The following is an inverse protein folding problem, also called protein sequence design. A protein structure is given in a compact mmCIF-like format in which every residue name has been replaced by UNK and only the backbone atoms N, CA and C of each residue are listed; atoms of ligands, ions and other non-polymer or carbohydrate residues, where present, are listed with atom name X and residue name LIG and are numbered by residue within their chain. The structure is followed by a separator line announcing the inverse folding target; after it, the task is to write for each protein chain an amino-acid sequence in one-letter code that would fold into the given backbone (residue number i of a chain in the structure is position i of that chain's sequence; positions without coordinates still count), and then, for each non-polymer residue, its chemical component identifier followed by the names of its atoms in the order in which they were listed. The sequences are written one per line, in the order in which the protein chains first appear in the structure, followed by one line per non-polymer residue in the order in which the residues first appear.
data_IF_159642837351
#
_entry.id   IF_159642837351
#
_cell.length_a   1.000
_cell.length_b   1.000
_cell.length_c   1.000
_cell.angle_alpha   90.00
_cell.angle_beta   90.00
_cell.angle_gamma   90.00
#
_symmetry.space_group_name_H-M   'P 1'
#
loop_
_entity.id
_entity.type
_entity.pdbx_description
1 polymer ?
#
# COMPACT_ATOMS: atom_id res chain seq x y z
N UNK A 1 10.54 5.20 13.18
CA UNK A 1 10.57 3.85 12.61
C UNK A 1 10.86 3.35 10.91
N UNK A 2 11.49 2.72 10.91
CA UNK A 2 11.95 2.23 8.74
C UNK A 2 11.37 1.52 8.38
N UNK A 3 10.43 1.87 7.23
CA UNK A 3 9.59 0.89 6.37
C UNK A 3 10.74 0.25 5.40
N UNK A 4 10.20 -1.06 4.61
CA UNK A 4 11.23 -1.67 4.12
C UNK A 4 10.06 -1.76 3.17
N UNK A 5 10.12 -1.61 1.93
CA UNK A 5 9.27 -2.25 0.77
C UNK A 5 9.87 -3.37 -0.12
N UNK A 6 9.16 -4.71 -0.55
CA UNK A 6 9.73 -5.28 -1.20
C UNK A 6 8.52 -5.34 -2.51
N UNK A 7 9.15 -5.54 -3.77
CA UNK A 7 7.97 -5.84 -4.79
C UNK A 7 7.88 -7.06 -5.08
N UNK A 8 6.64 -7.01 -5.27
CA UNK A 8 6.13 -8.90 -5.27
C UNK A 8 4.63 -8.83 -6.53
N UNK A 9 4.14 -9.31 -6.86
CA UNK A 9 3.25 -9.59 -7.76
C UNK A 9 1.75 -10.34 -7.02
N UNK A 10 0.90 -9.63 -7.57
CA UNK A 10 -0.26 -9.66 -6.03
C UNK A 10 -1.35 -10.86 -7.36
N UNK A 11 -1.82 -12.03 -6.67
CA UNK A 11 -2.83 -11.98 -8.09
C UNK A 11 -4.21 -11.39 -7.01
N UNK A 12 -4.37 -10.17 -7.95
CA UNK A 12 -6.15 -9.66 -7.27
C UNK A 12 -7.50 -9.74 -8.05
N UNK A 13 -7.08 -10.85 -9.50
CA UNK A 13 -8.25 -11.25 -9.91
C UNK A 13 -8.54 -10.37 -11.10
N UNK A 14 -7.42 -9.38 -11.36
CA UNK A 14 -7.60 -8.21 -12.51
C UNK A 14 -6.03 -7.96 -13.06
N UNK A 15 -6.09 -6.88 -13.80
CA UNK A 15 -4.14 -6.68 -14.59
C UNK A 15 -3.71 -5.91 -13.33
N UNK A 16 -3.91 -5.66 -12.26
CA UNK A 16 -3.25 -4.87 -11.28
C UNK A 16 -2.36 -6.22 -10.41
N UNK A 17 -1.36 -5.99 -10.64
CA UNK A 17 -0.38 -7.26 -10.08
C UNK A 17 0.79 -6.94 -10.14
N UNK A 18 0.88 -5.56 -10.29
CA UNK A 18 2.26 -5.18 -9.39
C UNK A 18 1.97 -4.51 -8.31
N UNK A 19 2.57 -5.01 -7.15
CA UNK A 19 2.69 -4.95 -5.67
C UNK A 19 3.74 -4.29 -5.33
N UNK A 20 3.62 -4.01 -3.69
CA UNK A 20 4.46 -4.21 -2.76
C UNK A 20 4.56 -4.67 -1.54
N UNK A 21 5.06 -5.28 -0.70
CA UNK A 21 4.79 -5.63 0.53
C UNK A 21 5.48 -4.14 1.02
N UNK A 22 5.21 -4.02 2.39
CA UNK A 22 5.29 -3.07 3.41
C UNK A 22 5.87 -3.35 4.72
N UNK A 23 6.95 -3.28 5.13
CA UNK A 23 7.40 -4.06 6.48
C UNK A 23 7.83 -2.89 7.24
N UNK A 24 7.22 -2.84 8.70
CA UNK A 24 8.01 -2.07 9.64
C UNK A 24 9.15 -2.87 10.64
N UNK A 25 9.60 -2.88 10.34
CA UNK A 25 10.68 -3.81 11.13
C UNK A 25 10.33 -5.08 10.39
N UNK A 26 10.13 -6.56 11.29
CA UNK A 26 9.91 -7.80 10.81
C UNK A 26 8.47 -7.79 10.33
N UNK A 27 7.44 -7.11 10.75
CA UNK A 27 5.79 -6.92 10.71
C UNK A 27 6.13 -6.32 9.13
N UNK A 28 4.80 -7.12 8.71
CA UNK A 28 4.08 -6.75 7.48
C UNK A 28 2.87 -6.25 7.87
N UNK A 29 3.37 -4.95 7.69
CA UNK A 29 1.91 -3.81 7.60
C UNK A 29 1.19 -3.87 6.69
N UNK A 30 1.28 -3.66 5.54
CA UNK A 30 0.35 -3.92 4.40
C UNK A 30 0.71 -4.19 3.29
N UNK A 31 -0.23 -4.13 2.14
CA UNK A 31 0.14 -4.81 1.00
C UNK A 31 -0.44 -3.51 -0.57
N UNK A 32 0.24 -3.22 -0.80
CA UNK A 32 0.29 -1.74 -1.97
C UNK A 32 -0.08 -2.60 -3.23
N UNK A 33 -0.76 -1.87 -4.37
CA UNK A 33 -1.16 -2.68 -5.63
C UNK A 33 -0.88 -1.37 -6.14
N UNK A 34 -0.29 -1.57 -7.41
CA UNK A 34 0.19 -0.12 -8.62
C UNK A 34 -1.33 -0.67 -9.65
N UNK A 35 -2.36 0.66 -9.65
CA UNK A 35 -3.21 0.62 -10.53
C UNK A 35 -3.14 0.25 -11.80
N UNK A 36 -3.77 -0.58 -12.60
CA UNK A 36 -3.09 -0.54 -14.31
C UNK A 36 -3.52 0.21 -15.08
N UNK A 37 -3.56 0.57 -16.60
CA UNK A 37 -3.81 1.28 -17.17
C UNK A 37 -5.02 1.24 -17.44
N UNK A 38 -5.91 -0.06 -17.04
CA UNK A 38 -7.47 -0.07 -17.23
C UNK A 38 -8.42 1.50 -16.09
N UNK A 39 -7.39 1.96 -15.27
CA UNK A 39 -8.01 2.90 -14.24
C UNK A 39 -7.89 4.20 -15.13
N UNK A 40 -7.59 4.03 -16.15
CA UNK A 40 -7.83 5.45 -17.04
C UNK A 40 -6.68 6.34 -16.75
N UNK A 41 -7.31 7.59 -15.57
CA UNK A 41 -6.70 8.67 -15.00
C UNK A 41 -5.58 8.59 -14.05
N UNK A 42 -6.23 7.41 -12.81
CA UNK A 42 -6.29 6.87 -11.69
C UNK A 42 -4.74 5.46 -12.06
N UNK A 43 -4.44 5.19 -13.43
CA UNK A 43 -3.33 4.14 -14.27
C UNK A 43 -2.06 5.03 -13.10
N UNK A 44 -1.33 4.28 -12.77
CA UNK A 44 0.32 4.26 -11.95
C UNK A 44 -0.71 4.96 -10.37
N UNK A 45 -1.09 4.89 -9.78
CA UNK A 45 -1.59 5.17 -8.50
C UNK A 45 -1.37 3.91 -7.63
N UNK A 46 -0.75 4.25 -6.43
CA UNK A 46 -1.01 2.76 -5.68
C UNK A 46 -2.46 2.98 -4.55
N UNK A 47 -2.78 1.45 -4.50
CA UNK A 47 -3.98 1.32 -3.48
C UNK A 47 -3.13 0.46 -2.87
N UNK A 48 -4.34 1.10 -1.45
CA UNK A 48 -3.98 -0.38 -0.16
C UNK A 48 -4.55 -1.62 -0.53
N UNK A 49 -4.21 -2.65 -0.83
CA UNK A 49 -5.16 -3.74 -0.90
C UNK A 49 -5.17 -4.53 0.28
N UNK A 50 -4.42 -4.13 1.44
CA UNK A 50 -4.66 -4.74 2.31
C UNK A 50 -3.47 -3.96 3.42
N UNK A 51 -4.10 -3.96 4.84
CA UNK A 51 -3.59 -3.14 5.71
C UNK A 51 -3.80 -3.65 7.23
N UNK A 52 -3.18 -3.99 8.25
CA UNK A 52 -3.00 -4.67 8.70
C UNK A 52 -3.27 -3.84 10.40
N UNK A 53 -3.54 -4.11 11.63
CA UNK A 53 -3.38 -3.03 12.67
C UNK A 53 -3.90 -2.32 12.62
N UNK A 54 -3.06 -1.07 12.85
CA UNK A 54 -3.32 0.76 12.52
C UNK A 54 -3.34 0.89 10.76
N UNK A 55 -2.67 0.25 9.80
CA UNK A 55 -3.14 0.31 8.80
C UNK A 55 -4.02 -0.10 7.73
N UNK A 56 -4.70 -1.02 8.85
CA UNK A 56 -6.45 -1.30 8.18
C UNK A 56 -7.10 0.01 8.45
N UNK A 57 -7.34 0.76 6.67
CA UNK A 57 -8.59 1.71 7.34
C UNK A 57 -9.68 1.89 6.18
N UNK A 58 -11.12 1.49 6.46
CA UNK A 58 -11.72 1.42 5.97
C UNK A 58 -12.12 2.26 4.61
N UNK A 59 -11.52 3.47 4.77
CA UNK A 59 -11.55 4.39 3.77
C UNK A 59 -10.83 3.89 2.51
N UNK A 60 -10.03 3.09 2.07
CA UNK A 60 -9.12 2.40 1.31
C UNK A 60 -8.51 3.68 0.55
N UNK A 61 -7.58 4.00 0.76
CA UNK A 61 -7.11 5.19 0.49
C UNK A 61 -6.13 5.01 -0.98
N UNK A 62 -5.89 5.88 -2.10
CA UNK A 62 -4.91 5.55 -2.85
C UNK A 62 -3.86 6.50 -2.74
N UNK A 63 -2.83 6.57 -3.56
CA UNK A 63 -1.85 7.50 -3.50
C UNK A 63 -1.20 7.64 -4.97
N UNK A 64 -0.62 8.48 -4.83
CA UNK A 64 0.35 9.13 -6.43
C UNK A 64 1.68 8.53 -6.28
N UNK A 65 2.55 8.49 -5.45
CA UNK A 65 3.59 7.44 -6.03
C UNK A 65 3.67 6.69 -4.21
N UNK A 66 4.77 6.12 -4.10
CA UNK A 66 5.17 5.34 -2.82
C UNK A 66 5.34 6.08 -1.88
N UNK A 67 6.24 7.44 -2.29
CA UNK A 67 6.28 8.37 -0.61
C UNK A 67 5.62 8.66 -0.07
N UNK A 68 4.22 8.65 -1.05
CA UNK A 68 2.50 9.65 -0.32
C UNK A 68 2.34 8.15 0.96
N UNK A 69 2.52 7.12 0.21
CA UNK A 69 1.73 5.69 0.49
C UNK A 69 2.85 5.60 1.94
N UNK A 70 4.13 5.46 1.97
CA UNK A 70 5.17 5.26 2.87
C UNK A 70 4.74 6.72 4.32
N UNK A 71 4.38 7.76 3.80
CA UNK A 71 4.48 8.83 4.53
C UNK A 71 2.42 8.13 5.55
N UNK A 72 1.69 8.35 4.46
CA UNK A 72 0.52 7.73 5.31
C UNK A 72 0.72 6.73 6.07
N UNK A 73 1.48 5.78 5.72
CA UNK A 73 1.64 4.46 6.46
C UNK A 73 2.15 4.66 8.20
N UNK A 74 3.18 5.34 7.50
CA UNK A 74 4.00 5.90 8.97
C UNK A 74 2.94 6.90 10.14
N UNK A 75 2.49 8.08 9.61
CA UNK A 75 1.78 8.11 10.58
C UNK A 75 0.79 7.43 10.85
N UNK A 76 0.12 6.64 10.09
CA UNK A 76 -1.46 5.57 10.82
C UNK A 76 -0.11 4.32 12.00
N UNK A 77 0.82 4.17 11.63
CA UNK A 77 2.28 3.38 12.71
C UNK A 77 2.20 3.96 13.88
N UNK A 78 2.41 5.49 13.69
CA UNK A 78 2.23 6.53 15.13
C UNK A 78 1.20 6.72 15.80
N UNK A 79 -0.03 6.75 15.45
CA UNK A 79 -1.20 6.87 15.99
C UNK A 79 -1.18 6.00 17.51
N UNK A 80 -1.36 6.71 18.36
CA UNK A 80 -1.85 5.92 19.51
C UNK A 80 -3.36 4.89 19.51
N UNK A 81 -3.14 4.13 20.47
CA UNK A 81 -4.48 2.94 20.45
C UNK A 81 -5.10 3.21 21.52
#
# INVERSE_FOLDING_TARGET
MSLRLQPVHVETGSHDTEGQLVFADSFLVAVLVQLSDEHGNEAGMWFREVGFGPVDDPRRPKFTDLDEAQDWIERRLALPF
#
